data_IF_733768351738
#
_entry.id   IF_733768351738
#
_cell.length_a   1.000
_cell.length_b   1.000
_cell.length_c   1.000
_cell.angle_alpha   90.00
_cell.angle_beta   90.00
_cell.angle_gamma   90.00
#
_symmetry.space_group_name_H-M   'P 1'
#
loop_
_entity.id
_entity.type
_entity.pdbx_description
1 polymer ?
#
# COMPACT_ATOMS: atom_id res chain seq x y z
N UNK A 1 28.60 -4.06 38.25
CA UNK A 1 27.73 -3.24 39.43
C UNK A 1 28.15 -1.59 39.44
N UNK A 2 27.49 -0.51 38.71
CA UNK A 2 26.14 0.02 39.04
C UNK A 2 26.29 1.49 39.11
N UNK A 3 25.37 1.74 37.75
CA UNK A 3 24.79 3.17 38.13
C UNK A 3 25.40 4.51 38.30
N UNK A 4 25.79 5.06 36.47
CA UNK A 4 24.84 6.65 36.11
C UNK A 4 23.22 6.32 36.32
N UNK A 5 22.28 7.04 36.34
CA UNK A 5 22.68 8.78 36.66
C UNK A 5 21.74 9.72 37.99
N UNK A 6 22.01 11.12 38.09
CA UNK A 6 20.80 11.64 37.61
C UNK A 6 21.23 13.39 37.85
N UNK A 7 21.77 14.28 36.91
CA UNK A 7 21.74 15.30 37.19
C UNK A 7 20.61 16.38 36.53
N UNK A 8 19.39 15.81 36.81
CA UNK A 8 17.92 16.34 36.06
C UNK A 8 17.55 17.28 37.20
N UNK A 9 18.16 17.90 37.79
CA UNK A 9 16.86 19.03 38.93
C UNK A 9 17.78 20.24 38.66
N UNK A 10 17.89 20.65 37.81
CA UNK A 10 18.16 22.21 37.14
C UNK A 10 16.87 22.32 35.84
N UNK A 11 16.22 22.05 35.65
CA UNK A 11 14.86 22.35 34.71
C UNK A 11 13.41 22.41 34.83
N UNK A 12 13.42 22.33 36.11
CA UNK A 12 11.52 22.24 36.74
C UNK A 12 11.40 23.59 37.42
N UNK A 13 11.57 24.42 37.63
CA UNK A 13 11.47 25.83 38.16
C UNK A 13 11.19 26.99 36.75
N UNK A 14 10.48 26.64 35.60
CA UNK A 14 10.28 27.42 34.61
C UNK A 14 9.09 27.37 33.98
N UNK A 15 8.35 26.89 34.91
CA UNK A 15 7.03 26.31 34.39
C UNK A 15 5.52 27.39 35.55
N UNK A 16 5.94 28.63 35.84
CA UNK A 16 4.88 29.12 36.44
C UNK A 16 5.29 30.50 36.02
N UNK A 17 5.17 31.73 35.35
CA UNK A 17 4.88 33.03 35.71
C UNK A 17 2.95 33.23 35.34
N UNK A 18 2.55 33.88 35.50
CA UNK A 18 1.12 33.92 34.78
C UNK A 18 0.56 35.34 34.14
N UNK A 19 -0.37 34.93 33.20
CA UNK A 19 -1.15 35.66 32.55
C UNK A 19 -0.39 36.80 31.58
N UNK A 20 -0.27 35.64 30.43
CA UNK A 20 -0.02 36.40 28.73
C UNK A 20 -1.45 36.28 28.15
N UNK A 21 -1.80 37.58 27.66
CA UNK A 21 -3.25 38.25 27.22
C UNK A 21 -3.03 37.14 25.97
N UNK A 22 -4.46 36.77 25.83
CA UNK A 22 -4.76 36.19 24.55
C UNK A 22 -4.76 36.68 23.23
N UNK A 23 -4.60 38.44 23.09
CA UNK A 23 -4.67 39.54 22.56
C UNK A 23 -3.01 39.63 21.93
N UNK A 24 -2.04 39.36 22.87
CA UNK A 24 -0.64 39.52 22.37
C UNK A 24 -0.32 38.19 21.24
N UNK A 25 -0.75 37.22 21.75
CA UNK A 25 -0.73 36.18 20.96
C UNK A 25 -1.61 36.36 19.22
N UNK A 26 -1.97 36.79 19.30
CA UNK A 26 -2.77 37.35 18.00
C UNK A 26 -2.00 38.16 17.67
N UNK A 27 -1.25 39.40 18.15
CA UNK A 27 -0.55 40.18 17.59
C UNK A 27 0.85 39.73 16.80
N UNK A 28 1.08 38.18 17.33
CA UNK A 28 2.87 37.48 17.61
C UNK A 28 2.75 36.68 16.61
N UNK A 29 1.36 36.17 16.15
CA UNK A 29 1.08 35.54 15.18
C UNK A 29 1.38 35.55 13.31
N UNK A 30 2.30 37.04 13.59
CA UNK A 30 2.46 37.63 12.40
C UNK A 30 3.85 37.09 11.37
N UNK A 31 4.80 36.54 12.44
CA UNK A 31 6.28 36.45 11.88
C UNK A 31 6.48 34.95 12.38
N UNK A 32 7.03 34.36 11.15
CA UNK A 32 7.98 33.13 11.16
C UNK A 32 7.88 31.92 9.87
N UNK A 33 7.15 32.49 9.12
CA UNK A 33 7.24 31.22 7.95
C UNK A 33 8.30 32.20 6.84
N UNK A 34 9.40 32.01 7.05
CA UNK A 34 10.58 32.75 6.05
C UNK A 34 11.67 31.84 5.89
N UNK A 35 11.54 30.61 6.33
CA UNK A 35 12.47 29.42 6.21
C UNK A 35 12.53 28.34 5.53
N UNK A 36 11.46 28.37 4.40
CA UNK A 36 10.91 27.04 3.90
C UNK A 36 11.47 27.68 2.08
N UNK A 37 11.80 28.91 1.89
CA UNK A 37 11.36 29.40 0.69
C UNK A 37 13.02 29.17 -0.29
N UNK A 38 13.83 28.84 -0.21
CA UNK A 38 14.91 28.06 -1.46
C UNK A 38 15.18 26.73 -1.87
N UNK A 39 14.21 25.85 -2.22
CA UNK A 39 14.49 25.15 -2.44
C UNK A 39 13.33 25.06 -4.19
N UNK A 40 12.76 25.85 -4.70
CA UNK A 40 11.90 26.24 -5.68
C UNK A 40 12.50 25.98 -7.16
N UNK A 41 13.68 26.12 -7.22
CA UNK A 41 14.20 26.15 -8.66
C UNK A 41 15.11 24.80 -9.15
N UNK A 42 14.89 23.83 -8.32
CA UNK A 42 15.70 22.22 -8.89
C UNK A 42 14.72 21.46 -8.70
N UNK A 43 13.39 21.86 -8.04
CA UNK A 43 12.50 21.08 -7.74
C UNK A 43 11.76 20.16 -8.72
N UNK A 44 11.78 19.94 -10.06
CA UNK A 44 11.22 19.61 -10.92
C UNK A 44 11.54 18.03 -11.48
N UNK A 45 12.06 17.58 -10.89
CA UNK A 45 12.79 15.87 -10.76
C UNK A 45 12.90 15.19 -9.81
N UNK A 46 12.73 16.14 -8.46
CA UNK A 46 13.32 15.44 -6.95
C UNK A 46 12.32 14.07 -7.12
N UNK A 47 11.28 13.71 -7.74
CA UNK A 47 10.14 13.02 -7.35
C UNK A 47 9.80 12.17 -9.02
N UNK A 48 10.58 11.99 -10.26
CA UNK A 48 10.74 11.64 -11.03
C UNK A 48 11.22 10.37 -10.82
N UNK A 49 10.70 9.46 -10.03
CA UNK A 49 11.07 8.15 -9.94
C UNK A 49 10.59 7.65 -11.33
N UNK A 50 11.94 7.13 -12.00
CA UNK A 50 12.10 6.70 -13.11
C UNK A 50 11.06 5.34 -13.25
N UNK A 51 9.89 4.98 -13.26
CA UNK A 51 8.49 4.11 -13.31
C UNK A 51 9.02 2.87 -14.89
N UNK A 52 9.94 2.94 -14.67
CA UNK A 52 10.51 0.83 -15.80
C UNK A 52 11.32 0.83 -15.41
N UNK A 53 11.79 0.09 -14.33
CA UNK A 53 12.12 -1.62 -14.15
C UNK A 53 10.77 -2.06 -14.24
N UNK A 54 10.99 -2.68 -15.49
CA UNK A 54 9.84 -3.67 -15.52
C UNK A 54 11.18 -4.72 -15.25
N UNK A 55 10.86 -5.53 -13.89
CA UNK A 55 11.49 -6.40 -13.16
C UNK A 55 10.84 -7.55 -14.39
N UNK A 56 11.73 -8.41 -15.22
CA UNK A 56 11.74 -9.84 -15.92
C UNK A 56 11.51 -10.47 -14.71
N UNK A 57 9.78 -11.13 -15.21
CA UNK A 57 9.58 -12.48 -14.77
C UNK A 57 10.63 -13.43 -13.99
N UNK A 58 10.87 -13.86 -13.07
CA UNK A 58 11.80 -15.03 -12.35
C UNK A 58 11.65 -15.83 -13.30
N UNK A 59 12.29 -16.99 -13.96
CA UNK A 59 12.69 -18.03 -14.41
C UNK A 59 11.72 -18.74 -14.03
N UNK A 60 11.05 -19.71 -14.72
CA UNK A 60 10.10 -20.35 -14.30
C UNK A 60 8.68 -19.95 -13.88
N UNK A 61 8.88 -18.77 -14.03
CA UNK A 61 7.37 -18.05 -13.81
C UNK A 61 5.77 -18.66 -14.27
N UNK A 62 6.25 -19.28 -15.25
CA UNK A 62 5.31 -20.23 -15.94
C UNK A 62 4.66 -21.78 -15.41
N UNK A 63 4.93 -22.11 -14.20
CA UNK A 63 5.15 -23.39 -14.18
C UNK A 63 3.76 -24.11 -13.63
N UNK A 64 2.65 -23.60 -14.25
CA UNK A 64 1.40 -24.02 -13.74
C UNK A 64 1.27 -25.60 -14.88
N UNK A 65 1.17 -26.55 -13.84
CA UNK A 65 0.77 -28.16 -14.90
C UNK A 65 -0.22 -27.75 -15.75
N UNK A 66 0.12 -28.49 -16.83
CA UNK A 66 -0.78 -28.47 -17.95
C UNK A 66 -0.63 -30.42 -18.25
N UNK A 67 -2.49 -30.86 -17.74
CA UNK A 67 -2.28 -31.78 -17.74
C UNK A 67 -3.11 -31.95 -19.72
N UNK A 68 -2.45 -33.14 -20.76
CA UNK A 68 -3.03 -33.14 -21.84
C UNK A 68 -4.57 -34.02 -21.54
N UNK A 69 -5.07 -34.34 -20.52
CA UNK A 69 -6.33 -35.38 -20.45
C UNK A 69 -7.29 -34.86 -20.25
N UNK A 70 -7.39 -33.32 -20.10
CA UNK A 70 -8.24 -32.22 -19.38
C UNK A 70 -8.43 -30.99 -20.71
N UNK A 71 -9.55 -30.45 -20.69
CA UNK A 71 -9.87 -29.25 -21.64
C UNK A 71 -10.00 -28.08 -20.40
N UNK A 72 -9.64 -27.12 -20.45
CA UNK A 72 -9.72 -26.07 -19.91
C UNK A 72 -10.74 -24.61 -20.70
N UNK A 73 -12.04 -24.36 -20.44
CA UNK A 73 -12.86 -23.58 -20.70
C UNK A 73 -12.87 -22.16 -20.29
N UNK A 74 -12.56 -20.75 -20.40
CA UNK A 74 -12.86 -19.99 -19.95
C UNK A 74 -14.52 -19.61 -19.79
N UNK A 75 -14.96 -19.39 -18.99
CA UNK A 75 -16.35 -19.80 -18.94
C UNK A 75 -16.98 -17.93 -17.69
N UNK A 76 -17.54 -17.23 -18.38
CA UNK A 76 -18.07 -16.08 -17.68
C UNK A 76 -19.46 -16.14 -16.87
N UNK A 77 -19.81 -15.63 -15.92
CA UNK A 77 -21.55 -15.70 -15.62
C UNK A 77 -21.53 -14.75 -14.34
N UNK A 78 -22.82 -14.31 -14.69
CA UNK A 78 -23.09 -12.94 -13.27
C UNK A 78 -23.31 -13.57 -11.93
N UNK A 79 -22.54 -12.82 -11.23
CA UNK A 79 -22.92 -13.09 -9.75
C UNK A 79 -24.02 -12.42 -9.08
N UNK A 80 -24.80 -12.88 -8.51
CA UNK A 80 -26.07 -12.44 -7.73
C UNK A 80 -26.06 -10.96 -6.99
N UNK A 81 -24.65 -10.79 -7.17
CA UNK A 81 -24.26 -9.11 -6.73
C UNK A 81 -24.57 -7.99 -7.84
N UNK A 82 -24.71 -8.62 -9.58
CA UNK A 82 -24.14 -8.56 -10.45
C UNK A 82 -22.70 -8.19 -11.10
N UNK A 83 -22.33 -8.92 -10.21
CA UNK A 83 -20.32 -8.84 -10.91
C UNK A 83 -20.42 -10.07 -11.73
N UNK A 84 -19.27 -9.31 -12.89
CA UNK A 84 -19.17 -10.49 -13.76
C UNK A 84 -17.96 -11.22 -13.78
N UNK A 85 -18.15 -12.27 -13.09
CA UNK A 85 -16.86 -13.32 -12.70
C UNK A 85 -16.51 -13.98 -13.91
N UNK A 86 -15.33 -14.18 -14.05
CA UNK A 86 -14.72 -14.98 -15.16
C UNK A 86 -13.93 -16.22 -14.27
N UNK A 87 -13.75 -17.36 -14.56
CA UNK A 87 -13.31 -18.41 -14.17
C UNK A 87 -13.02 -19.52 -15.32
N UNK A 88 -12.02 -20.38 -14.64
CA UNK A 88 -11.67 -21.44 -15.46
C UNK A 88 -12.84 -22.95 -15.40
N UNK A 89 -13.15 -23.36 -16.46
CA UNK A 89 -14.26 -24.67 -16.23
C UNK A 89 -13.20 -26.06 -16.47
N UNK A 90 -12.75 -26.68 -15.93
CA UNK A 90 -11.60 -27.70 -16.27
C UNK A 90 -12.78 -29.22 -16.81
N UNK A 91 -12.46 -29.80 -17.57
CA UNK A 91 -13.06 -31.24 -18.09
C UNK A 91 -12.35 -32.23 -18.24
N UNK A 92 -12.32 -33.30 -17.64
CA UNK A 92 -11.87 -34.26 -18.78
C UNK A 92 -11.85 -34.86 -20.16
N UNK A 93 -10.58 -34.70 -20.71
CA UNK A 93 -10.85 -35.01 -22.61
C UNK A 93 -12.07 -36.10 -22.61
N UNK A 94 -12.38 -37.33 -22.04
CA UNK A 94 -13.15 -38.45 -22.26
C UNK A 94 -14.54 -38.43 -21.60
N UNK A 95 -14.90 -37.35 -20.87
CA UNK A 95 -15.81 -37.39 -20.33
C UNK A 95 -17.12 -37.70 -21.49
N UNK A 96 -17.72 -38.60 -20.62
CA UNK A 96 -19.10 -38.67 -21.84
C UNK A 96 -20.36 -37.42 -21.22
N UNK A 97 -20.72 -36.84 -22.14
CA UNK A 97 -21.61 -35.38 -22.30
C UNK A 97 -23.10 -36.09 -21.81
N UNK A 98 -23.47 -37.68 -22.30
CA UNK A 98 -24.37 -37.91 -21.96
C UNK A 98 -24.91 -38.28 -20.88
N UNK A 99 -23.68 -38.75 -19.99
CA UNK A 99 -24.06 -39.18 -18.35
C UNK A 99 -23.75 -38.15 -17.30
N UNK A 100 -24.33 -38.17 -16.40
CA UNK A 100 -24.17 -37.51 -15.13
C UNK A 100 -22.93 -37.41 -14.58
N UNK A 101 -22.48 -36.30 -14.65
CA UNK A 101 -20.74 -36.47 -13.76
C UNK A 101 -21.01 -35.92 -12.32
N UNK A 102 -19.87 -36.11 -11.48
CA UNK A 102 -19.81 -35.12 -9.99
C UNK A 102 -19.15 -33.91 -11.09
N UNK A 103 -19.06 -32.94 -9.97
CA UNK A 103 -18.73 -31.39 -10.02
C UNK A 103 -18.19 -31.05 -8.78
N UNK A 104 -16.60 -30.24 -8.60
CA UNK A 104 -16.43 -29.88 -7.83
C UNK A 104 -16.38 -28.00 -8.48
N UNK A 105 -17.04 -27.44 -7.18
CA UNK A 105 -16.76 -26.01 -6.92
C UNK A 105 -16.46 -25.17 -6.45
#
# INVERSE_FOLDING_TARGET
MSETPVTLLEAAEALNSPGLDRRAFVKAGGVSIAALGVLSAAGGAALATDSKSAVSPPEGANNFYKSDKVTVQKVTFKSSYSLQIVVNLVTPKNLDRNAKAPAIV
#
